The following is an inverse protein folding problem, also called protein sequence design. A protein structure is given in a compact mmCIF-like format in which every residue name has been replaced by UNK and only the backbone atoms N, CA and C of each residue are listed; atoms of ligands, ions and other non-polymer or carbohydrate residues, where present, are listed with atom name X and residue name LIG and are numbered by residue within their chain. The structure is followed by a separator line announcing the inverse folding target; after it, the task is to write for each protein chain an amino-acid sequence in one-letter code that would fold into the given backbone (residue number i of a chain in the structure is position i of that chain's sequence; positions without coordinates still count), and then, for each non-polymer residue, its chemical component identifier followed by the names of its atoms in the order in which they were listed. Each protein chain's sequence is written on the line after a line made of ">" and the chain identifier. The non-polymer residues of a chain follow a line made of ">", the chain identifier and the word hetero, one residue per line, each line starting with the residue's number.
data_IF_618164034314
#
_entry.id   IF_618164034314
#
_cell.length_a   1.000
_cell.length_b   1.000
_cell.length_c   1.000
_cell.angle_alpha   90.00
_cell.angle_beta   90.00
_cell.angle_gamma   90.00
#
_symmetry.space_group_name_H-M   'P 1'
#
loop_
_entity.id
_entity.type
_entity.pdbx_description
1 polymer ?
#
# COMPACT_ATOMS: atom_id res chain seq x y z
N UNK A 1 20.38 -3.79 -26.80
CA UNK A 1 19.46 -2.96 -26.41
C UNK A 1 18.55 -4.12 -25.36
N UNK A 2 19.00 -3.70 -23.82
CA UNK A 2 17.94 -4.64 -23.21
C UNK A 2 16.11 -3.94 -23.35
N UNK A 3 15.49 -5.37 -23.88
CA UNK A 3 14.56 -5.01 -24.09
C UNK A 3 13.87 -4.86 -22.83
N UNK A 4 12.95 -3.54 -22.58
CA UNK A 4 11.94 -3.50 -21.33
C UNK A 4 11.24 -4.34 -20.94
N UNK A 5 10.95 -4.97 -19.46
CA UNK A 5 10.03 -6.03 -19.02
C UNK A 5 8.75 -5.52 -19.72
N UNK A 6 7.95 -6.80 -19.99
CA UNK A 6 6.67 -6.73 -19.96
C UNK A 6 5.93 -7.27 -19.08
N UNK A 7 5.14 -6.54 -18.44
CA UNK A 7 4.54 -6.25 -17.37
C UNK A 7 3.05 -6.94 -17.21
N UNK A 8 2.90 -7.82 -16.43
CA UNK A 8 1.20 -7.83 -16.52
C UNK A 8 0.37 -7.44 -15.06
N UNK A 9 -0.47 -7.36 -15.06
CA UNK A 9 -1.24 -6.50 -14.32
C UNK A 9 -2.76 -7.57 -13.96
N UNK A 10 -2.88 -8.61 -12.67
CA UNK A 10 -3.92 -8.90 -12.41
C UNK A 10 -5.02 -8.45 -11.49
N UNK A 11 -5.99 -8.47 -12.06
CA UNK A 11 -7.14 -7.67 -10.89
C UNK A 11 -7.43 -5.85 -11.62
N UNK A 12 -8.47 -6.09 -11.44
CA UNK A 12 -8.86 -4.30 -11.85
C UNK A 12 -9.77 -3.41 -11.11
N UNK A 13 -8.38 -3.74 -9.31
CA UNK A 13 -8.70 -2.79 -8.47
C UNK A 13 -8.44 -1.22 -8.78
N UNK A 14 -8.78 -0.48 -8.09
CA UNK A 14 -8.21 1.07 -7.86
C UNK A 14 -6.60 1.16 -8.21
N UNK A 15 -5.66 0.26 -6.93
CA UNK A 15 -4.58 0.23 -6.93
C UNK A 15 -3.96 -0.31 -8.52
N UNK A 16 -4.80 -1.58 -9.17
CA UNK A 16 -4.19 -1.88 -9.99
C UNK A 16 -3.80 -0.66 -11.37
N UNK A 17 -5.71 -0.31 -11.61
CA UNK A 17 -5.23 1.19 -12.54
C UNK A 17 -4.25 1.73 -12.80
N UNK A 18 -4.11 2.27 -11.06
CA UNK A 18 -3.20 3.55 -11.52
C UNK A 18 -1.84 2.73 -11.13
N UNK A 19 -1.34 1.43 -10.27
CA UNK A 19 0.06 1.08 -10.82
C UNK A 19 0.57 0.95 -12.39
N UNK A 20 -0.82 0.14 -13.02
CA UNK A 20 -0.63 -0.08 -14.51
C UNK A 20 -0.33 1.15 -15.54
N UNK A 21 -0.84 2.04 -15.39
CA UNK A 21 -0.99 3.41 -15.65
C UNK A 21 0.60 4.06 -15.82
N UNK A 22 0.98 3.81 -14.15
CA UNK A 22 2.45 4.47 -13.78
C UNK A 22 3.27 4.08 -14.59
N UNK A 23 2.95 2.46 -14.59
CA UNK A 23 4.46 1.53 -15.40
C UNK A 23 4.36 2.16 -16.66
N UNK A 24 2.89 2.35 -17.54
CA UNK A 24 2.98 2.93 -19.07
C UNK A 24 3.76 4.00 -19.00
N UNK A 25 3.46 5.38 -18.45
CA UNK A 25 3.95 6.49 -17.90
C UNK A 25 5.42 6.19 -18.16
N UNK A 26 6.18 5.16 -17.25
CA UNK A 26 7.68 4.69 -17.19
C UNK A 26 8.06 4.01 -18.30
N UNK A 27 7.33 3.87 -19.40
CA UNK A 27 7.94 3.37 -20.49
C UNK A 27 7.93 1.57 -20.22
N UNK A 28 7.12 1.28 -19.60
CA UNK A 28 7.18 -0.40 -19.76
C UNK A 28 6.13 -1.18 -20.58
N UNK A 29 6.21 -2.02 -20.99
CA UNK A 29 5.58 -2.83 -21.75
C UNK A 29 4.01 -3.62 -21.13
N UNK A 30 2.85 -3.22 -20.89
CA UNK A 30 1.49 -3.74 -20.50
C UNK A 30 1.24 -4.85 -21.53
N UNK A 31 1.27 -6.31 -21.25
CA UNK A 31 1.28 -7.42 -21.62
C UNK A 31 -0.09 -8.11 -21.24
N UNK A 32 -1.41 -8.37 -22.34
CA UNK A 32 -2.12 -8.74 -22.08
C UNK A 32 -2.07 -10.76 -21.59
N UNK A 33 -0.88 -11.31 -21.82
CA UNK A 33 -0.85 -12.78 -21.94
C UNK A 33 0.00 -12.84 -21.24
N UNK A 34 0.06 -13.60 -19.55
CA UNK A 34 0.42 -13.81 -18.73
C UNK A 34 2.11 -14.51 -18.75
N UNK A 35 1.56 -15.37 -19.83
CA UNK A 35 2.50 -16.18 -20.34
C UNK A 35 3.97 -15.41 -20.96
N UNK A 36 3.74 -14.60 -21.36
CA UNK A 36 4.58 -13.32 -22.02
C UNK A 36 5.45 -12.70 -20.72
N UNK A 37 4.99 -12.07 -20.21
CA UNK A 37 5.86 -11.45 -18.82
C UNK A 37 6.93 -11.78 -18.10
N UNK A 38 7.36 -10.94 -18.05
CA UNK A 38 8.68 -11.18 -17.34
C UNK A 38 8.48 -10.76 -15.37
N UNK A 39 7.46 -9.85 -15.15
CA UNK A 39 6.84 -8.98 -13.68
C UNK A 39 5.30 -9.22 -13.85
N UNK A 40 4.57 -9.84 -12.93
CA UNK A 40 3.48 -9.81 -12.33
C UNK A 40 3.16 -9.09 -11.38
N UNK A 41 2.25 -8.52 -11.51
CA UNK A 41 1.75 -7.26 -10.11
C UNK A 41 -0.13 -8.35 -9.97
N UNK A 42 0.09 -8.83 -8.52
CA UNK A 42 -1.10 -9.01 -8.30
C UNK A 42 -1.75 -7.74 -7.21
N UNK A 43 -3.04 -7.12 -7.68
CA UNK A 43 -3.30 -6.05 -7.15
C UNK A 43 -4.83 -5.82 -7.45
N UNK A 44 -5.23 -6.98 -6.06
CA UNK A 44 -6.85 -6.83 -5.63
C UNK A 44 -7.53 -6.31 -4.95
N UNK A 45 -8.18 -5.72 -4.60
CA UNK A 45 -8.91 -4.88 -2.98
C UNK A 45 -9.57 -6.47 -2.54
N UNK A 46 -9.14 -6.52 -1.46
CA UNK A 46 -9.48 -7.95 -0.36
C UNK A 46 -11.08 -7.29 0.45
N UNK A 47 -12.36 -8.02 -0.67
CA UNK A 47 -13.40 -7.35 0.18
C UNK A 47 -13.66 -7.81 1.66
N UNK A 48 -14.20 -6.58 2.25
CA UNK A 48 -14.67 -7.29 3.46
C UNK A 48 -15.54 -7.56 4.31
N UNK A 49 -15.80 -8.41 4.98
CA UNK A 49 -16.75 -8.94 5.43
C UNK A 49 -17.48 -8.44 6.47
N UNK A 50 -18.93 -8.35 7.02
CA UNK A 50 -19.41 -7.92 8.04
C UNK A 50 -18.76 -7.94 9.23
N UNK A 51 -17.76 -8.71 9.34
CA UNK A 51 -16.72 -9.41 10.70
C UNK A 51 -16.15 -7.95 10.57
N UNK A 52 -15.77 -7.50 9.64
CA UNK A 52 -14.41 -6.61 9.02
C UNK A 52 -13.30 -7.17 8.97
N UNK A 53 -13.57 -8.71 8.86
CA UNK A 53 -12.00 -9.38 8.36
C UNK A 53 -11.93 -9.64 6.66
N UNK A 54 -10.70 -9.57 6.30
CA UNK A 54 -10.45 -9.46 5.05
C UNK A 54 -10.85 -10.55 4.52
N UNK A 55 -11.82 -10.61 3.27
CA UNK A 55 -11.53 -12.05 2.19
C UNK A 55 -10.93 -12.27 1.42
N UNK A 56 -9.48 -13.14 1.37
CA UNK A 56 -8.61 -13.58 0.47
C UNK A 56 -9.19 -14.15 -0.47
N UNK A 57 -10.49 -14.19 -1.27
CA UNK A 57 -10.50 -15.50 -1.87
C UNK A 57 -9.64 -15.29 -3.10
N UNK A 58 -10.71 -14.34 -3.67
CA UNK A 58 -10.01 -13.96 -4.86
C UNK A 58 -8.84 -13.38 -5.29
N UNK A 59 -7.71 -12.92 -3.87
CA UNK A 59 -6.49 -12.93 -3.92
C UNK A 59 -5.95 -13.86 -4.46
N UNK A 60 -6.05 -15.23 -3.94
CA UNK A 60 -5.65 -16.66 -3.75
C UNK A 60 -5.53 -17.27 -5.00
N UNK A 61 -6.81 -17.06 -5.57
CA UNK A 61 -7.33 -17.42 -6.99
C UNK A 61 -6.68 -17.06 -8.04
N UNK A 62 -5.72 -15.77 -7.82
CA UNK A 62 -4.89 -14.98 -9.18
C UNK A 62 -4.14 -15.31 -8.11
N UNK A 63 -3.24 -15.64 -7.48
CA UNK A 63 -2.14 -15.99 -6.82
C UNK A 63 -1.76 -17.55 -7.55
N UNK A 64 -2.57 -18.19 -7.84
CA UNK A 64 -2.92 -19.72 -8.64
C UNK A 64 -2.66 -19.63 -9.65
N UNK A 65 -3.46 -18.37 -10.30
CA UNK A 65 -3.56 -18.53 -11.81
C UNK A 65 -2.56 -17.94 -12.07
N UNK A 66 -1.74 -17.17 -11.28
CA UNK A 66 -0.21 -16.06 -11.70
C UNK A 66 1.16 -17.50 -11.64
N UNK A 67 0.64 -18.64 -10.89
CA UNK A 67 1.45 -19.83 -10.84
C UNK A 67 1.27 -20.59 -11.95
N UNK A 68 0.39 -20.70 -12.55
CA UNK A 68 -0.18 -21.73 -13.32
C UNK A 68 0.54 -20.98 -14.71
N UNK A 69 0.31 -19.86 -15.07
CA UNK A 69 -0.15 -18.96 -16.32
C UNK A 69 1.36 -18.22 -16.79
N UNK A 70 1.86 -18.10 -15.85
CA UNK A 70 3.25 -16.94 -15.80
C UNK A 70 4.00 -17.83 -14.47
N UNK A 71 4.34 -18.93 -15.08
CA UNK A 71 5.35 -19.74 -14.11
C UNK A 71 6.63 -18.90 -13.76
N UNK A 72 7.06 -18.61 -14.75
CA UNK A 72 8.96 -18.08 -15.24
C UNK A 72 8.75 -16.36 -14.71
N UNK A 73 7.60 -16.24 -14.49
CA UNK A 73 7.92 -14.15 -14.18
C UNK A 73 7.85 -14.43 -12.73
N UNK A 74 8.59 -12.99 -12.39
CA UNK A 74 8.64 -12.44 -10.77
C UNK A 74 7.59 -11.74 -10.59
N UNK A 75 6.80 -12.45 -9.56
CA UNK A 75 5.84 -12.24 -9.08
C UNK A 75 5.11 -10.99 -7.53
N UNK A 76 4.33 -10.48 -7.78
CA UNK A 76 4.88 -9.26 -6.91
C UNK A 76 2.93 -8.93 -6.49
N UNK A 77 2.50 -9.11 -5.38
CA UNK A 77 1.76 -9.25 -4.32
C UNK A 77 1.92 -7.81 -3.86
N UNK A 78 0.70 -6.91 -4.44
CA UNK A 78 0.26 -5.51 -3.68
C UNK A 78 -0.74 -5.26 -3.10
N UNK A 79 -1.48 -6.33 -3.13
CA UNK A 79 -2.81 -6.72 -2.38
C UNK A 79 -2.39 -7.04 -1.29
N UNK A 80 -3.35 -5.62 0.11
CA UNK A 80 -3.79 -5.41 1.11
C UNK A 80 -3.53 -6.91 1.87
N UNK A 81 -2.92 -7.42 2.43
CA UNK A 81 -2.91 -8.97 2.92
C UNK A 81 -2.70 -8.39 4.60
N UNK A 82 -3.31 -9.98 5.24
CA UNK A 82 -2.45 -10.10 7.10
C UNK A 82 -1.28 -10.05 6.87
N UNK A 83 -0.38 -9.16 8.04
CA UNK A 83 0.81 -9.84 8.22
C UNK A 83 0.87 -11.47 8.38
N UNK A 84 1.78 -12.34 7.63
CA UNK A 84 2.43 -13.66 8.12
C UNK A 84 1.84 -13.90 6.70
N UNK A 85 0.84 -13.21 5.51
CA UNK A 85 0.14 -14.38 4.60
C UNK A 85 0.64 -14.40 3.47
N UNK A 86 2.22 -13.80 3.28
CA UNK A 86 2.56 -13.57 2.11
C UNK A 86 3.60 -15.04 2.14
N UNK A 87 4.35 -15.02 3.38
CA UNK A 87 5.50 -16.27 4.18
C UNK A 87 4.06 -17.21 4.49
N UNK A 88 3.08 -17.74 4.62
CA UNK A 88 2.12 -18.90 4.31
C UNK A 88 2.23 -19.58 3.19
N UNK A 89 1.88 -18.44 1.82
CA UNK A 89 1.82 -19.13 0.65
C UNK A 89 3.46 -20.18 0.51
N UNK A 90 4.60 -19.63 0.88
CA UNK A 90 5.63 -20.93 0.87
C UNK A 90 5.59 -21.27 -0.86
N UNK A 91 6.22 -19.85 -1.52
CA UNK A 91 6.15 -19.56 -2.97
C UNK A 91 7.25 -18.43 -3.16
N UNK A 92 7.78 -18.29 -4.37
CA UNK A 92 8.51 -17.53 -4.81
C UNK A 92 7.86 -16.05 -4.98
N UNK A 93 7.41 -14.93 -4.56
CA UNK A 93 6.79 -13.80 -4.53
C UNK A 93 7.41 -12.62 -3.53
N UNK A 94 7.05 -11.34 -4.02
CA UNK A 94 7.49 -10.38 -3.34
C UNK A 94 5.99 -9.74 -2.75
N UNK A 95 6.31 -8.88 -1.81
CA UNK A 95 4.96 -8.17 -1.38
C UNK A 95 5.32 -6.78 -1.48
N UNK A 96 4.93 -6.22 -2.35
CA UNK A 96 4.79 -4.39 -2.31
C UNK A 96 3.73 -3.88 -1.29
N UNK A 97 4.06 -3.07 -0.71
CA UNK A 97 3.28 -2.72 0.31
C UNK A 97 2.64 -1.13 -0.89
N UNK A 98 1.16 -1.38 -0.49
CA UNK A 98 0.49 -0.21 -1.82
C UNK A 98 0.44 0.89 -0.67
N UNK A 99 0.28 2.47 -1.02
CA UNK A 99 0.53 3.05 -0.82
C UNK A 99 -0.15 4.27 -1.20
N UNK A 100 -1.20 4.22 -1.99
CA UNK A 100 -2.30 5.43 -3.01
C UNK A 100 -3.53 5.78 -1.41
N UNK A 101 -3.28 6.72 -1.96
CA UNK A 101 -4.87 7.70 -2.01
C UNK A 101 -5.56 7.73 -3.07
N UNK A 102 -7.14 7.87 -2.46
CA UNK A 102 -7.80 8.26 -3.24
C UNK A 102 -7.86 9.53 -4.09
N UNK A 103 -7.45 10.68 -3.01
CA UNK A 103 -7.55 11.66 -3.26
C UNK A 103 -6.46 12.23 -4.23
N UNK A 104 -4.97 11.43 -4.74
CA UNK A 104 -3.76 11.57 -5.24
C UNK A 104 -3.28 10.48 -5.87
N UNK A 105 -3.82 9.48 -6.09
CA UNK A 105 -3.00 8.04 -6.38
C UNK A 105 -2.78 8.09 -7.72
N UNK A 106 -3.03 8.69 -8.67
CA UNK A 106 -2.07 8.81 -9.53
C UNK A 106 -0.50 9.48 -9.95
N UNK A 107 -0.57 10.61 -8.79
CA UNK A 107 0.67 11.14 -8.22
C UNK A 107 1.54 10.44 -7.71
N UNK A 108 0.93 9.52 -6.91
CA UNK A 108 1.68 8.83 -5.83
C UNK A 108 1.86 7.70 -6.41
N UNK A 109 1.30 7.29 -7.74
CA UNK A 109 1.50 5.98 -8.64
C UNK A 109 2.50 6.45 -9.40
N UNK A 110 2.72 7.61 -10.25
CA UNK A 110 3.66 7.62 -10.88
C UNK A 110 5.18 8.41 -10.03
N UNK A 111 5.08 8.71 -8.99
CA UNK A 111 6.19 9.44 -7.83
C UNK A 111 6.06 8.84 -6.72
N UNK A 112 6.22 7.90 -6.40
CA UNK A 112 6.14 7.31 -5.03
C UNK A 112 6.91 8.08 -3.85
N UNK A 113 6.87 7.72 -2.89
CA UNK A 113 7.48 8.66 -1.60
C UNK A 113 8.95 7.78 -1.57
N UNK A 114 7.91 6.28 -1.38
CA UNK A 114 9.04 4.86 -1.32
C UNK A 114 8.62 3.92 -2.06
N UNK A 115 9.25 3.05 -1.79
CA UNK A 115 8.47 1.16 -1.90
C UNK A 115 9.30 0.47 -1.35
N UNK A 116 8.02 -0.02 -0.02
CA UNK A 116 8.26 -0.93 0.67
C UNK A 116 8.48 -2.19 -0.08
N UNK A 117 9.33 -3.32 -0.11
CA UNK A 117 9.53 -4.60 -0.84
C UNK A 117 9.63 -5.74 0.35
N UNK A 118 8.54 -6.72 0.02
CA UNK A 118 8.94 -7.57 1.34
C UNK A 118 8.98 -8.95 0.62
N UNK A 119 10.27 -9.58 0.83
CA UNK A 119 11.12 -10.85 0.43
C UNK A 119 11.14 -11.90 1.69
N UNK A 120 11.39 -13.31 1.55
CA UNK A 120 11.75 -13.95 2.39
C UNK A 120 13.12 -14.04 3.13
N UNK A 121 14.14 -13.14 2.47
CA UNK A 121 15.19 -12.52 3.19
C UNK A 121 15.50 -11.31 2.54
N UNK A 122 15.79 -10.15 3.31
CA UNK A 122 15.97 -8.74 3.01
C UNK A 122 17.37 -8.86 2.74
N UNK A 123 18.48 -9.36 2.65
CA UNK A 123 19.78 -9.66 2.22
C UNK A 123 19.60 -10.12 0.62
N UNK A 124 19.14 -10.60 0.37
CA UNK A 124 18.77 -11.52 -0.82
C UNK A 124 18.95 -10.08 -1.97
N UNK A 125 19.50 -10.12 -3.32
CA UNK A 125 19.40 -9.10 -4.14
C UNK A 125 18.57 -9.66 -5.46
N UNK A 126 16.97 -8.90 -4.95
CA UNK A 126 16.13 -8.60 -5.66
C UNK A 126 16.06 -8.82 -7.05
N UNK A 127 15.47 -9.83 -8.24
CA UNK A 127 15.65 -10.14 -9.29
C UNK A 127 15.82 -9.18 -9.93
N UNK A 128 16.84 -8.97 -11.12
CA UNK A 128 16.84 -7.45 -12.28
C UNK A 128 15.76 -7.00 -12.68
N UNK A 129 14.81 -8.06 -13.53
CA UNK A 129 13.58 -7.39 -14.15
C UNK A 129 13.03 -7.06 -13.36
N UNK A 130 12.74 -7.17 -11.69
CA UNK A 130 11.99 -5.83 -10.38
C UNK A 130 12.85 -4.98 -10.24
N UNK A 131 13.89 -5.00 -9.85
CA UNK A 131 15.06 -4.17 -10.10
C UNK A 131 15.15 -2.75 -10.91
N UNK A 132 14.70 -3.61 -12.26
CA UNK A 132 14.45 -2.78 -13.01
C UNK A 132 13.36 -1.44 -13.62
N UNK A 133 12.09 -2.34 -12.79
CA UNK A 133 11.08 -1.96 -12.42
C UNK A 133 11.35 -0.68 -11.28
N UNK A 134 11.13 -0.96 -10.45
CA UNK A 134 11.89 -0.20 -8.77
C UNK A 134 12.81 1.14 -9.32
N UNK A 135 13.82 1.02 -10.58
CA UNK A 135 14.70 2.41 -10.20
C UNK A 135 14.06 3.09 -11.49
N UNK A 136 12.91 2.52 -12.13
CA UNK A 136 12.75 3.66 -13.20
C UNK A 136 11.57 4.96 -12.15
N UNK A 137 11.50 4.73 -11.32
CA UNK A 137 10.32 5.14 -9.94
C UNK A 137 11.33 6.58 -9.29
N UNK A 138 12.25 5.93 -9.27
CA UNK A 138 13.59 7.01 -8.67
C UNK A 138 13.27 7.67 -7.46
N UNK A 139 13.04 6.44 -6.56
CA UNK A 139 12.69 6.43 -5.05
C UNK A 139 13.02 5.31 -4.15
N UNK A 140 13.57 5.98 -2.80
CA UNK A 140 13.76 4.81 -1.76
C UNK A 140 13.09 3.55 -2.38
N UNK A 141 13.74 2.75 -1.95
CA UNK A 141 13.73 1.72 -1.92
C UNK A 141 13.25 0.16 -0.23
N UNK A 142 12.86 0.44 -0.10
CA UNK A 142 12.57 -0.34 1.61
C UNK A 142 13.07 -1.84 1.24
N UNK A 143 13.79 -2.54 1.29
CA UNK A 143 13.76 -4.29 1.13
C UNK A 143 13.56 -4.60 2.69
N UNK A 144 12.95 -5.33 2.80
CA UNK A 144 12.39 -5.74 4.25
C UNK A 144 11.44 -7.32 4.59
N UNK A 145 11.36 -7.71 5.54
CA UNK A 145 10.62 -9.48 5.59
C UNK A 145 9.00 -8.72 4.94
N UNK A 146 8.49 -10.25 4.59
CA UNK A 146 7.55 -10.04 4.35
C UNK A 146 5.94 -9.08 5.57
N UNK A 147 6.37 -9.97 6.69
CA UNK A 147 5.99 -9.13 7.72
C UNK A 147 5.89 -7.68 7.65
N UNK A 148 7.34 -6.78 7.92
CA UNK A 148 7.19 -5.66 7.73
C UNK A 148 6.70 -5.06 6.61
N UNK A 149 6.62 -5.35 5.50
CA UNK A 149 6.36 -4.84 4.61
C UNK A 149 4.57 -4.91 4.51
N UNK A 150 3.81 -5.90 4.78
CA UNK A 150 2.59 -6.49 5.59
C UNK A 150 1.77 -5.51 6.14
N UNK A 151 3.18 -5.46 7.40
CA UNK A 151 2.50 -4.68 8.84
C UNK A 151 2.87 -2.80 8.53
N UNK A 152 3.76 -2.68 7.67
CA UNK A 152 3.89 -0.99 7.50
C UNK A 152 3.19 -0.73 7.21
N UNK A 153 1.68 -1.18 6.19
CA UNK A 153 0.47 -0.09 5.54
C UNK A 153 -0.68 -0.10 7.08
N UNK A 154 -0.54 -1.05 7.29
CA UNK A 154 -1.29 -0.96 8.77
C UNK A 154 -0.91 0.22 9.87
N UNK A 155 0.41 0.09 10.09
CA UNK A 155 1.17 1.13 11.05
C UNK A 155 0.89 2.00 10.21
N UNK A 156 1.03 2.35 8.97
CA UNK A 156 0.75 3.85 8.42
C UNK A 156 -0.84 4.76 8.66
N UNK A 157 -2.02 4.03 8.79
CA UNK A 157 -3.16 4.09 8.54
C UNK A 157 -3.61 4.10 10.05
N UNK A 158 -2.89 3.61 11.20
CA UNK A 158 -3.13 3.36 12.14
C UNK A 158 -2.84 4.73 13.04
N UNK A 159 -1.23 4.92 12.61
CA UNK A 159 -0.84 6.29 12.96
C UNK A 159 -1.48 7.20 12.44
N UNK A 160 -2.28 7.57 11.36
CA UNK A 160 -3.12 8.36 10.54
C UNK A 160 -4.13 7.96 11.70
N UNK A 161 -4.83 7.22 11.90
CA UNK A 161 -6.27 7.39 12.81
C UNK A 161 -5.75 7.66 14.14
N UNK A 162 -4.69 7.96 14.20
CA UNK A 162 -4.78 8.31 15.99
C UNK A 162 -4.27 9.85 16.03
N UNK A 163 -3.81 10.51 14.76
CA UNK A 163 -3.91 11.65 14.49
C UNK A 163 -5.07 12.33 14.24
N UNK A 164 -5.67 11.60 13.34
CA UNK A 164 -7.40 12.45 13.59
C UNK A 164 -8.15 11.95 14.74
N UNK A 165 -8.34 10.96 15.73
CA UNK A 165 -8.81 11.00 17.02
C UNK A 165 -7.59 12.25 17.71
N UNK A 166 -6.71 12.66 17.91
CA UNK A 166 -5.69 13.18 18.45
C UNK A 166 -6.79 14.76 18.60
N UNK A 167 -6.66 15.15 16.90
CA UNK A 167 -7.35 16.53 16.38
C UNK A 167 -8.48 16.64 16.67
N UNK A 168 -9.00 15.61 16.95
CA UNK A 168 -11.05 15.68 17.30
C UNK A 168 -10.86 16.02 18.73
N UNK A 169 -9.84 15.33 19.71
CA UNK A 169 -10.13 15.64 20.98
C UNK A 169 -9.42 17.32 21.24
N UNK A 170 -8.78 17.93 21.01
CA UNK A 170 -7.80 19.03 20.89
C UNK A 170 -8.81 20.37 20.36
N UNK A 171 -9.49 19.90 18.88
CA UNK A 171 -10.48 20.57 18.58
C UNK A 171 -12.18 21.19 19.73
N UNK A 172 -12.61 19.83 20.04
CA UNK A 172 -13.54 19.81 21.21
C UNK A 172 -12.84 20.85 22.71
N UNK A 173 -11.66 20.20 23.11
CA UNK A 173 -11.02 21.08 23.87
C UNK A 173 -11.23 23.03 23.58
N UNK A 174 -10.52 23.02 22.18
CA UNK A 174 -10.72 24.31 21.60
C UNK A 174 -12.38 25.21 22.19
N UNK A 175 -12.95 24.32 21.52
CA UNK A 175 -13.93 25.17 21.53
C UNK A 175 -14.88 25.41 22.75
N UNK A 176 -14.38 25.12 24.00
CA UNK A 176 -14.38 25.42 25.08
C UNK A 176 -13.68 26.48 25.78
N UNK A 177 -12.62 27.13 25.45
CA UNK A 177 -12.06 28.32 25.45
C UNK A 177 -12.31 29.35 24.54
N UNK A 178 -13.22 30.48 25.40
CA UNK A 178 -13.74 31.78 25.08
C UNK A 178 -12.26 32.17 23.90
N UNK A 179 -12.46 32.77 22.69
CA UNK A 179 -11.49 33.61 21.87
C UNK A 179 -10.75 32.30 21.29
N UNK A 180 -10.65 31.38 20.99
CA UNK A 180 -9.91 30.47 20.63
C UNK A 180 -10.70 29.81 19.51
N UNK A 181 -10.04 30.32 18.08
CA UNK A 181 -10.68 29.21 16.80
C UNK A 181 -9.32 28.27 16.47
N UNK A 182 -9.67 27.21 16.42
CA UNK A 182 -8.96 25.63 16.27
C UNK A 182 -8.48 25.47 14.53
N UNK A 183 -9.11 26.76 13.68
CA UNK A 183 -8.54 26.58 12.00
C UNK A 183 -7.06 27.58 12.45
N UNK A 184 -7.14 28.25 13.30
CA UNK A 184 -5.90 28.86 13.77
C UNK A 184 -4.77 28.12 14.39
N UNK A 185 -4.88 26.98 15.52
CA UNK A 185 -4.20 26.67 16.24
C UNK A 185 -3.83 25.17 15.18
N UNK A 186 -4.75 24.95 14.07
CA UNK A 186 -4.21 24.01 13.34
C UNK A 186 -3.15 24.70 12.45
N UNK A 187 -3.09 25.93 11.81
CA UNK A 187 -2.26 26.20 11.43
C UNK A 187 -0.88 26.23 12.10
N UNK A 188 -1.06 26.85 13.18
CA UNK A 188 0.54 26.81 14.33
C UNK A 188 0.86 25.74 14.10
N UNK A 189 0.02 24.28 14.37
CA UNK A 189 0.56 22.73 14.04
C UNK A 189 1.54 22.66 12.78
N UNK A 190 0.49 23.05 11.41
CA UNK A 190 1.05 22.60 10.33
C UNK A 190 2.11 23.32 10.06
N UNK A 191 2.92 24.48 10.59
CA UNK A 191 4.04 25.31 10.16
C UNK A 191 5.63 24.64 11.76
N UNK A 192 4.57 24.08 12.72
CA UNK A 192 5.90 23.16 13.89
C UNK A 192 6.20 21.94 13.29
N UNK A 193 7.67 21.99 13.12
CA UNK A 193 8.20 21.04 12.10
C UNK A 193 8.27 19.36 12.55
N UNK A 194 8.11 19.43 14.01
CA UNK A 194 7.54 18.25 14.88
C UNK A 194 6.23 17.33 14.55
N UNK A 195 5.26 18.25 13.85
CA UNK A 195 4.46 18.13 13.27
C UNK A 195 3.64 18.27 11.72
N UNK A 196 4.42 19.38 10.80
CA UNK A 196 4.54 19.48 9.66
C UNK A 196 3.13 19.61 8.71
N UNK A 197 3.17 19.47 7.48
CA UNK A 197 2.03 19.68 6.70
C UNK A 197 1.53 18.45 6.56
N UNK A 198 1.70 17.46 6.52
CA UNK A 198 1.39 15.81 6.46
C UNK A 198 0.23 15.94 7.28
N UNK A 199 0.49 16.21 8.92
CA UNK A 199 -0.77 16.09 9.74
C UNK A 199 -1.71 16.15 9.46
N UNK A 200 -2.64 15.30 9.87
CA UNK A 200 -3.79 15.58 9.82
C UNK A 200 -5.04 16.18 10.98
N UNK A 201 -4.67 17.44 10.52
CA UNK A 201 -5.18 18.23 11.46
C UNK A 201 -6.80 18.96 11.15
N UNK A 202 -7.55 18.03 10.42
CA UNK A 202 -9.02 17.99 10.03
C UNK A 202 -10.11 17.19 10.88
N UNK A 203 -10.50 17.95 12.28
CA UNK A 203 -11.71 17.00 12.91
C UNK A 203 -12.50 16.15 11.53
N UNK A 204 -12.19 14.92 12.25
CA UNK A 204 -13.50 13.88 11.30
C UNK A 204 -13.62 12.48 11.92
N UNK A 205 -14.28 11.65 11.36
CA UNK A 205 -14.43 10.41 11.84
C UNK A 205 -13.78 9.17 10.96
N UNK A 206 -12.44 9.13 11.49
CA UNK A 206 -11.78 8.03 10.48
C UNK A 206 -11.95 6.40 10.72
N UNK A 207 -13.56 6.30 11.57
CA UNK A 207 -14.12 4.69 10.95
C UNK A 207 -15.31 4.91 9.72
N UNK A 208 -15.57 6.15 9.54
CA UNK A 208 -16.00 6.21 7.98
C UNK A 208 -15.35 5.30 6.58
N UNK A 209 -13.82 5.60 7.17
CA UNK A 209 -13.22 5.24 6.15
C UNK A 209 -13.02 3.44 6.01
N UNK A 210 -13.44 2.91 5.04
CA UNK A 210 -13.47 1.29 5.20
C UNK A 210 -12.43 0.72 5.67
N UNK A 211 -11.04 1.09 4.56
CA UNK A 211 -9.73 0.56 4.72
C UNK A 211 -9.13 1.25 5.70
N UNK A 212 -9.03 2.54 7.30
CA UNK A 212 -8.68 2.29 8.08
C UNK A 212 -9.43 1.60 9.07
N UNK A 213 -10.81 1.36 9.23
CA UNK A 213 -11.65 0.24 9.83
C UNK A 213 -11.57 -1.13 9.63
N UNK A 214 -10.66 -1.44 8.87
CA UNK A 214 -10.12 -2.93 8.37
C UNK A 214 -8.44 -3.11 8.39
N UNK A 215 -8.55 -2.12 9.01
CA UNK A 215 -6.51 -2.42 9.49
C UNK A 215 -6.82 -2.07 10.86
N UNK A 216 -7.62 -1.46 11.53
CA UNK A 216 -8.27 -1.52 12.99
C UNK A 216 -8.55 -2.72 13.46
N UNK A 217 -9.45 -3.36 12.62
CA UNK A 217 -10.13 -4.71 12.67
C UNK A 217 -8.94 -5.99 12.56
N UNK A 218 -7.57 -5.74 12.15
CA UNK A 218 -6.28 -6.48 12.01
C UNK A 218 -5.65 -6.21 12.99
N UNK A 219 -4.76 -5.07 13.37
CA UNK A 219 -4.59 -4.94 14.52
C UNK A 219 -5.34 -5.29 15.80
N UNK A 220 -6.23 -4.70 16.51
CA UNK A 220 -6.76 -5.49 17.48
C UNK A 220 -7.16 -7.26 17.20
N UNK A 221 -6.75 -7.71 16.38
CA UNK A 221 -6.94 -9.01 16.57
C UNK A 221 -5.76 -9.77 16.62
N UNK A 222 -4.62 -9.32 16.54
CA UNK A 222 -3.17 -9.17 16.71
C UNK A 222 -3.13 -9.09 18.21
N UNK A 223 -3.46 -8.11 18.69
CA UNK A 223 -3.01 -8.08 20.00
C UNK A 223 -4.11 -8.39 21.04
N UNK A 224 -4.44 -9.55 20.37
CA UNK A 224 -4.82 -10.40 21.26
C UNK A 224 -4.26 -11.33 21.43
#
# INVERSE_FOLDING_TARGET
>A
MHDTPQIFFMGDSFAANHLRQAAQDKGFTITRHPEEAHLVFISEDAAIRESGVRDLSKVLEYIVFAQARADKAVKVLTSQVPPGFTRALKMDIYHQAETLRIKDARERAAKPEYVAVGCNDPRETLPQVYLTYLRAFNCPVIQCTYEEAEFSKIAVNMTLASQVENTNRLSAAAKKIPGVNWGVIAQILYHDRRIGPYSYLKPGNWRDSPHLLRDWVTLTTIEK
#
